data_IF_491228804735
#
_entry.id   IF_491228804735
#
_cell.length_a   1.000
_cell.length_b   1.000
_cell.length_c   1.000
_cell.angle_alpha   90.00
_cell.angle_beta   90.00
_cell.angle_gamma   90.00
#
_symmetry.space_group_name_H-M   'P 1'
#
loop_
_entity.id
_entity.type
_entity.pdbx_description
1 polymer ?
#
# COMPACT_ATOMS: atom_id res chain seq x y z
N UNK A 1 -9.69 14.02 26.28
CA UNK A 1 -9.26 14.43 25.51
C UNK A 1 -8.19 13.36 25.11
N UNK A 2 -8.21 12.45 24.20
CA UNK A 2 -7.66 10.92 23.85
C UNK A 2 -6.34 11.24 23.07
N UNK A 3 -5.53 11.46 23.88
CA UNK A 3 -4.16 11.69 22.47
C UNK A 3 -3.35 9.99 22.53
N UNK A 4 -2.81 10.36 21.01
CA UNK A 4 -2.23 9.14 20.15
C UNK A 4 -1.17 9.02 20.61
N UNK A 5 -0.61 7.51 21.39
CA UNK A 5 0.90 7.41 21.43
C UNK A 5 1.36 6.71 20.63
N UNK A 6 2.85 7.12 20.19
CA UNK A 6 3.73 6.84 18.66
C UNK A 6 4.52 6.13 20.05
N UNK A 7 4.16 4.13 19.76
CA UNK A 7 5.40 3.62 19.79
C UNK A 7 6.20 3.51 18.50
N UNK A 8 7.09 3.70 19.19
CA UNK A 8 8.35 3.77 18.09
C UNK A 8 9.40 2.16 19.21
N UNK A 9 9.25 1.25 17.70
CA UNK A 9 10.43 0.29 17.88
C UNK A 9 11.61 0.09 17.96
N UNK A 10 12.21 0.11 18.95
CA UNK A 10 13.81 -0.35 19.26
C UNK A 10 14.14 -1.74 18.00
N UNK A 11 14.69 -1.38 17.19
CA UNK A 11 15.51 -2.78 16.57
C UNK A 11 16.87 -2.93 16.70
N UNK A 12 17.54 -3.72 17.78
CA UNK A 12 18.87 -4.21 17.52
C UNK A 12 19.50 -5.50 16.75
N UNK A 13 20.62 -5.57 15.81
CA UNK A 13 21.38 -6.10 15.32
C UNK A 13 21.02 -7.69 15.30
N UNK A 14 20.39 -8.84 14.53
CA UNK A 14 21.12 -9.97 14.54
C UNK A 14 20.99 -10.91 12.93
N UNK A 15 22.44 -11.12 12.45
CA UNK A 15 22.29 -11.34 11.07
C UNK A 15 22.04 -12.74 10.41
N UNK A 16 22.40 -12.33 9.23
CA UNK A 16 22.66 -13.99 8.82
C UNK A 16 21.12 -14.20 7.66
N UNK A 17 20.87 -14.45 6.39
CA UNK A 17 21.96 -14.19 5.17
C UNK A 17 21.33 -13.50 4.29
N UNK A 18 22.13 -13.30 3.41
CA UNK A 18 21.85 -12.66 1.65
C UNK A 18 22.72 -12.86 0.80
N UNK A 19 22.51 -13.17 -0.10
CA UNK A 19 22.10 -12.40 -1.26
C UNK A 19 21.62 -12.86 -2.89
N UNK A 20 20.69 -11.77 -3.18
CA UNK A 20 20.72 -11.66 -4.66
C UNK A 20 19.99 -10.39 -4.96
N UNK A 21 21.08 -9.80 -5.79
CA UNK A 21 21.19 -8.61 -6.02
C UNK A 21 20.48 -8.19 -7.42
N UNK A 22 19.81 -7.47 -8.01
CA UNK A 22 19.42 -7.18 -9.03
C UNK A 22 19.07 -5.66 -8.93
N UNK A 23 19.59 -4.43 -9.65
CA UNK A 23 19.64 -3.51 -10.36
C UNK A 23 18.98 -3.34 -11.26
N UNK A 24 18.56 -2.20 -11.79
CA UNK A 24 17.69 -1.99 -13.32
C UNK A 24 16.51 -2.87 -13.12
N UNK A 25 15.55 -2.19 -13.88
CA UNK A 25 15.56 -0.76 -14.72
C UNK A 25 14.09 -0.15 -14.01
N UNK A 26 13.85 1.26 -14.41
CA UNK A 26 12.73 1.87 -14.57
C UNK A 26 11.70 1.53 -15.47
N UNK A 27 10.95 0.01 -15.26
CA UNK A 27 10.22 0.02 -16.71
C UNK A 27 9.04 1.06 -15.76
N UNK A 28 8.75 1.90 -16.14
CA UNK A 28 7.29 2.50 -16.19
C UNK A 28 6.57 1.59 -16.45
N UNK A 29 5.77 0.58 -15.42
CA UNK A 29 5.22 -0.13 -15.46
C UNK A 29 3.42 0.48 -15.41
N UNK A 30 3.11 0.39 -16.38
CA UNK A 30 1.34 1.09 -16.56
C UNK A 30 0.63 0.46 -15.76
N UNK A 31 0.56 0.63 -14.37
CA UNK A 31 0.47 -0.36 -13.12
C UNK A 31 -1.18 0.86 -13.70
N UNK A 32 -2.39 -0.05 -12.85
CA UNK A 32 -3.55 0.52 -12.72
C UNK A 32 -3.63 1.37 -11.70
N UNK A 33 -4.63 2.56 -12.18
CA UNK A 33 -4.64 4.03 -11.70
C UNK A 33 -4.82 3.77 -9.91
N UNK A 34 -5.45 2.58 -9.76
CA UNK A 34 -6.07 1.93 -8.17
C UNK A 34 -4.42 2.10 -7.40
N UNK A 35 -3.44 1.29 -7.92
CA UNK A 35 -2.26 1.24 -7.49
C UNK A 35 -1.48 2.53 -7.42
N UNK A 36 -1.64 3.50 -7.10
CA UNK A 36 -1.69 5.23 -7.21
C UNK A 36 -2.18 5.17 -5.30
N UNK A 37 -2.94 4.44 -5.26
CA UNK A 37 -3.36 5.00 -3.96
C UNK A 37 -2.98 3.11 -2.77
N UNK A 38 -2.05 2.58 -3.17
CA UNK A 38 -1.51 2.08 -2.34
C UNK A 38 -0.16 1.23 -2.27
N UNK A 39 0.40 1.32 -1.35
CA UNK A 39 1.73 0.86 -1.12
C UNK A 39 2.23 -0.49 -0.44
N UNK A 40 3.38 -0.74 -1.10
CA UNK A 40 3.52 -2.24 -0.72
C UNK A 40 3.66 -2.56 1.14
N UNK A 41 3.41 -3.06 1.69
CA UNK A 41 3.89 -3.46 2.68
C UNK A 41 4.81 -4.35 3.16
N UNK A 42 5.61 -4.29 4.52
CA UNK A 42 6.79 -4.74 4.65
C UNK A 42 6.73 -6.42 4.91
N UNK A 43 5.25 -7.01 5.17
CA UNK A 43 4.98 -8.00 5.01
C UNK A 43 4.80 -8.57 3.93
N UNK A 44 5.17 -9.55 3.24
CA UNK A 44 5.10 -9.61 1.81
C UNK A 44 3.80 -10.41 1.30
N UNK A 45 3.30 -10.30 0.25
CA UNK A 45 1.75 -10.09 -0.31
C UNK A 45 0.71 -9.44 0.30
N UNK A 46 1.03 -8.67 0.73
CA UNK A 46 -0.01 -7.44 1.71
C UNK A 46 0.79 -5.81 0.82
N UNK A 47 -0.72 -5.34 0.84
CA UNK A 47 -0.84 -3.85 -0.12
C UNK A 47 -1.08 -2.89 1.47
N UNK A 48 -0.78 -1.31 1.78
CA UNK A 48 -1.65 -0.82 2.70
C UNK A 48 -1.92 0.58 1.78
N UNK A 49 -3.34 0.92 2.19
CA UNK A 49 -4.35 2.13 1.32
C UNK A 49 -3.82 3.48 2.32
N UNK A 50 -3.08 4.44 1.14
CA UNK A 50 -2.34 5.47 1.41
C UNK A 50 -3.70 6.96 1.18
N UNK A 51 -4.81 6.37 0.82
CA UNK A 51 -5.95 7.37 0.65
C UNK A 51 -6.37 8.38 1.97
N UNK A 52 -5.72 10.15 2.08
CA UNK A 52 -5.54 10.76 3.04
C UNK A 52 -7.59 10.87 3.22
N UNK A 53 -8.12 10.64 4.44
CA UNK A 53 -9.47 10.86 5.19
C UNK A 53 -9.49 12.45 5.12
N UNK A 54 -10.63 12.55 4.70
CA UNK A 54 -10.80 14.31 5.15
C UNK A 54 -10.55 14.74 6.41
N UNK A 55 -9.96 14.45 7.49
CA UNK A 55 -9.45 14.49 9.02
C UNK A 55 -7.80 14.70 8.65
N UNK A 56 -7.42 14.67 7.31
CA UNK A 56 -5.92 14.32 7.26
C UNK A 56 -4.60 12.55 8.27
N UNK A 57 -6.28 11.70 8.38
CA UNK A 57 -5.67 10.58 8.63
C UNK A 57 -5.58 9.43 7.84
N UNK A 58 -4.40 9.16 7.56
CA UNK A 58 -4.34 7.84 6.04
C UNK A 58 -5.33 7.22 6.57
N UNK A 59 -5.58 6.16 5.73
CA UNK A 59 -6.65 5.02 5.66
C UNK A 59 -5.66 3.89 6.35
N UNK A 60 -4.81 3.56 6.11
CA UNK A 60 -3.78 2.62 6.57
C UNK A 60 -4.21 0.94 6.20
N UNK A 61 -5.55 0.75 5.86
CA UNK A 61 -5.99 -0.36 5.56
C UNK A 61 -5.15 -1.50 5.07
N UNK A 62 -4.89 -2.37 5.64
CA UNK A 62 -3.41 -3.18 5.28
C UNK A 62 -4.40 -4.77 4.03
N UNK A 63 -4.20 -4.42 2.79
CA UNK A 63 -5.39 -5.44 1.75
C UNK A 63 -4.55 -6.13 1.39
N UNK A 64 -4.53 -7.91 1.36
CA UNK A 64 -3.77 -8.61 0.72
C UNK A 64 -3.74 -8.70 -0.99
N UNK A 65 -2.58 -8.61 -1.57
CA UNK A 65 -2.37 -8.41 -3.24
C UNK A 65 -2.64 -9.66 -3.58
N UNK A 66 -3.40 -10.31 -4.30
CA UNK A 66 -3.76 -11.41 -5.13
C UNK A 66 -2.42 -12.00 -6.33
N UNK A 67 -2.40 -13.17 -6.10
CA UNK A 67 -1.11 -13.37 -6.97
C UNK A 67 -1.16 -13.15 -8.38
N UNK A 68 -3.05 -13.25 -8.51
CA UNK A 68 -3.13 -13.00 -9.89
C UNK A 68 -3.59 -11.43 -11.04
N UNK A 69 -3.02 -11.24 -10.22
CA UNK A 69 -2.62 -9.32 -10.60
C UNK A 69 -4.08 -8.35 -10.44
N UNK A 70 -4.91 -9.25 -9.95
CA UNK A 70 -6.82 -8.36 -9.67
C UNK A 70 -6.83 -7.62 -8.65
N UNK A 71 -6.81 -6.45 -9.58
CA UNK A 71 -7.40 -4.90 -8.59
C UNK A 71 -8.45 -5.02 -8.28
N UNK A 72 -9.38 -5.63 -8.05
CA UNK A 72 -10.81 -5.84 -8.17
C UNK A 72 -11.39 -5.73 -6.69
N UNK A 73 -10.60 -6.64 -5.43
CA UNK A 73 -10.56 -5.65 -4.33
C UNK A 73 -10.09 -4.51 -3.66
N UNK A 74 -9.02 -4.21 -4.57
CA UNK A 74 -8.57 -2.52 -4.09
C UNK A 74 -9.63 -1.55 -4.67
N UNK A 75 -10.15 -2.04 -6.16
CA UNK A 75 -10.95 -1.22 -6.38
C UNK A 75 -12.49 -0.75 -5.72
N UNK A 76 -12.43 -2.08 -5.36
CA UNK A 76 -13.36 -1.85 -4.37
C UNK A 76 -13.73 -1.60 -3.00
N UNK A 77 -12.07 -1.72 -2.55
CA UNK A 77 -12.37 -0.57 -0.93
C UNK A 77 -12.20 1.14 -1.21
N UNK A 78 -11.47 1.55 -2.62
CA UNK A 78 -11.22 3.17 -2.97
C UNK A 78 -12.68 3.63 -3.55
N UNK A 79 -13.70 2.63 -4.27
CA UNK A 79 -14.89 3.29 -4.88
C UNK A 79 -15.80 3.15 -2.78
N UNK A 80 -15.32 2.07 -2.43
CA UNK A 80 -16.81 2.11 -1.07
C UNK A 80 -16.11 2.72 0.23
N UNK A 81 -14.99 2.98 0.40
CA UNK A 81 -14.33 4.07 1.70
C UNK A 81 -14.19 5.49 1.34
N UNK A 82 -13.84 5.62 -0.04
CA UNK A 82 -13.14 6.84 -0.32
C UNK A 82 -13.93 7.87 -1.46
N UNK A 83 -14.98 7.18 -2.41
CA UNK A 83 -15.45 7.08 -3.19
C UNK A 83 -14.94 7.86 -4.32
N UNK A 84 -13.85 7.08 -4.68
CA UNK A 84 -12.67 7.72 -5.53
C UNK A 84 -12.74 6.31 -7.26
N UNK A 85 -13.11 7.02 -8.00
CA UNK A 85 -12.92 5.92 -9.62
C UNK A 85 -12.10 6.46 -10.42
N UNK A 86 -12.06 5.13 -11.27
CA UNK A 86 -11.00 5.30 -11.95
C UNK A 86 -11.01 6.70 -13.09
N UNK A 87 -10.26 7.43 -13.03
CA UNK A 87 -10.36 9.03 -13.96
C UNK A 87 -9.72 8.88 -15.59
N UNK A 88 -9.82 7.48 -15.80
CA UNK A 88 -10.10 7.15 -17.25
C UNK A 88 -11.88 7.52 -17.81
N UNK A 89 -12.41 7.32 -17.24
CA UNK A 89 -14.19 7.02 -17.23
C UNK A 89 -15.03 7.89 -16.72
N UNK A 90 -13.74 9.13 -16.49
CA UNK A 90 -15.00 10.66 -16.20
C UNK A 90 -14.69 11.35 -17.08
#
# INVERSE_FOLDING_TARGET
MTQCMTAAPNYSTAATKSPTTQPSKTVIDKQSWVWNHFDKSIEPGFSICQVTLKRGCVCGTKMKWEKSSSTKNHHSHLEKNHHLADPKFL
#
